data_IF_852719492975
#
_entry.id   IF_852719492975
#
_cell.length_a   1.000
_cell.length_b   1.000
_cell.length_c   1.000
_cell.angle_alpha   90.00
_cell.angle_beta   90.00
_cell.angle_gamma   90.00
#
_symmetry.space_group_name_H-M   'P 1'
#
loop_
_entity.id
_entity.type
_entity.pdbx_description
1 polymer ?
#
# COMPACT_ATOMS: atom_id res chain seq x y z
N UNK A 1 19.29 -40.73 -2.85
CA UNK A 1 19.19 -41.18 -3.96
C UNK A 1 18.06 -40.24 -4.82
N UNK A 2 17.75 -39.12 -5.34
CA UNK A 2 16.70 -38.67 -6.49
C UNK A 2 16.61 -38.79 -7.64
N UNK A 3 14.98 -39.29 -7.64
CA UNK A 3 14.71 -39.89 -9.50
C UNK A 3 15.16 -38.54 -10.10
N UNK A 4 15.95 -38.85 -11.21
CA UNK A 4 15.88 -37.86 -12.34
C UNK A 4 14.98 -38.82 -13.77
N UNK A 5 14.00 -38.21 -14.70
CA UNK A 5 13.47 -37.96 -15.80
C UNK A 5 14.00 -37.66 -16.79
N UNK A 6 14.86 -38.55 -17.68
CA UNK A 6 15.25 -37.23 -19.19
C UNK A 6 14.59 -38.09 -19.86
N UNK A 7 13.37 -36.81 -20.58
CA UNK A 7 12.24 -36.99 -21.56
C UNK A 7 13.29 -36.74 -22.93
N UNK A 8 13.82 -37.25 -24.33
CA UNK A 8 14.44 -37.32 -25.05
C UNK A 8 13.83 -38.02 -26.65
N UNK A 9 14.75 -37.66 -27.48
CA UNK A 9 14.38 -38.37 -28.51
C UNK A 9 15.42 -38.27 -29.29
N UNK A 10 15.43 -39.42 -30.63
CA UNK A 10 16.36 -39.59 -31.88
C UNK A 10 16.69 -38.43 -32.28
N UNK A 11 17.67 -38.37 -32.60
CA UNK A 11 18.61 -37.81 -33.57
C UNK A 11 18.10 -36.09 -33.15
N UNK A 12 18.63 -35.85 -32.10
CA UNK A 12 18.51 -34.28 -31.10
C UNK A 12 19.88 -34.23 -30.49
N UNK A 13 20.60 -33.24 -30.86
CA UNK A 13 21.90 -32.56 -30.86
C UNK A 13 21.75 -31.83 -29.32
N UNK A 14 20.96 -31.47 -29.06
CA UNK A 14 20.37 -30.79 -27.62
C UNK A 14 20.49 -32.04 -26.31
N UNK A 15 20.04 -33.25 -26.71
CA UNK A 15 19.61 -34.26 -26.05
C UNK A 15 20.93 -34.87 -25.51
N UNK A 16 22.03 -34.97 -26.71
CA UNK A 16 23.36 -35.42 -26.14
C UNK A 16 24.17 -34.87 -25.70
N UNK A 17 24.03 -32.98 -25.67
CA UNK A 17 24.59 -32.20 -24.78
C UNK A 17 24.06 -32.29 -23.37
N UNK A 18 22.63 -32.32 -23.31
CA UNK A 18 22.14 -33.18 -22.14
C UNK A 18 22.12 -34.32 -21.32
N UNK A 19 22.44 -35.50 -22.25
CA UNK A 19 23.10 -36.23 -21.75
C UNK A 19 24.13 -36.42 -21.22
N UNK A 20 25.70 -35.44 -21.80
CA UNK A 20 26.66 -35.53 -21.15
C UNK A 20 26.86 -34.28 -20.19
N UNK A 21 26.12 -33.95 -19.62
CA UNK A 21 25.77 -32.82 -18.47
C UNK A 21 25.19 -34.54 -17.70
N UNK A 22 24.55 -34.76 -17.76
CA UNK A 22 23.68 -35.64 -16.59
C UNK A 22 25.02 -36.64 -16.34
N UNK A 23 26.06 -37.54 -17.26
CA UNK A 23 26.81 -38.15 -17.01
C UNK A 23 27.72 -37.62 -16.40
N UNK A 24 28.32 -36.45 -16.75
CA UNK A 24 29.43 -35.87 -16.11
C UNK A 24 28.98 -35.68 -14.22
N UNK A 25 27.34 -35.16 -13.85
CA UNK A 25 27.13 -34.90 -12.83
C UNK A 25 26.69 -35.96 -11.71
N UNK A 26 26.84 -37.39 -12.60
CA UNK A 26 26.65 -38.83 -11.71
C UNK A 26 27.26 -39.12 -11.07
N UNK A 27 28.67 -38.34 -10.97
CA UNK A 27 29.78 -38.45 -10.48
C UNK A 27 29.95 -38.16 -8.74
N UNK A 28 29.11 -36.86 -9.36
CA UNK A 28 29.04 -35.57 -8.02
C UNK A 28 27.74 -36.08 -6.38
N UNK A 29 26.74 -36.12 -8.02
CA UNK A 29 25.30 -36.34 -7.06
C UNK A 29 24.70 -38.25 -7.47
N UNK A 30 24.18 -38.40 -6.15
CA UNK A 30 23.58 -39.76 -6.04
C UNK A 30 22.02 -39.47 -6.72
N UNK A 31 21.68 -39.95 -7.38
CA UNK A 31 20.34 -40.06 -8.52
C UNK A 31 20.14 -41.51 -9.13
N UNK A 32 18.94 -41.65 -9.90
CA UNK A 32 18.95 -42.55 -10.78
C UNK A 32 18.19 -42.13 -12.31
N UNK A 33 19.18 -42.09 -12.92
CA UNK A 33 18.57 -41.61 -14.53
C UNK A 33 17.60 -42.24 -15.07
N UNK A 34 16.18 -41.78 -15.46
CA UNK A 34 15.07 -42.76 -16.09
C UNK A 34 15.01 -42.36 -17.17
N UNK A 35 15.55 -42.71 -18.77
CA UNK A 35 15.61 -42.27 -19.84
C UNK A 35 14.01 -42.59 -20.62
N UNK A 36 13.71 -41.50 -21.19
CA UNK A 36 11.87 -42.07 -21.76
C UNK A 36 12.34 -41.06 -23.33
N UNK A 37 11.74 -41.85 -24.11
CA UNK A 37 12.12 -41.42 -25.71
C UNK A 37 10.60 -41.04 -25.83
N UNK A 38 10.01 -39.80 -26.07
CA UNK A 38 9.21 -38.92 -26.11
C UNK A 38 8.49 -39.16 -27.50
N UNK A 39 8.91 -39.75 -28.54
CA UNK A 39 8.37 -40.60 -29.83
C UNK A 39 7.51 -41.75 -29.29
N UNK A 40 7.51 -42.71 -28.66
CA UNK A 40 6.99 -43.84 -28.26
C UNK A 40 5.61 -43.69 -27.38
N UNK A 41 4.88 -42.99 -27.01
CA UNK A 41 4.20 -42.13 -26.12
C UNK A 41 3.21 -40.84 -26.78
N UNK A 42 1.94 -40.82 -27.11
CA UNK A 42 1.07 -39.72 -27.87
C UNK A 42 1.15 -38.64 -26.92
N UNK A 43 0.84 -39.14 -25.87
CA UNK A 43 0.43 -38.28 -24.53
C UNK A 43 1.68 -37.42 -24.48
N UNK A 44 2.87 -38.06 -24.26
CA UNK A 44 4.28 -37.10 -23.81
C UNK A 44 5.36 -36.33 -25.31
N UNK A 45 4.76 -36.90 -26.34
CA UNK A 45 4.88 -37.07 -27.60
C UNK A 45 4.33 -35.20 -27.85
N UNK A 46 2.71 -35.02 -27.72
CA UNK A 46 2.14 -33.81 -27.80
C UNK A 46 2.93 -32.87 -26.94
N UNK A 47 2.97 -33.11 -25.77
CA UNK A 47 3.07 -32.76 -24.56
C UNK A 47 4.47 -31.72 -24.89
N UNK A 48 5.49 -32.67 -24.99
CA UNK A 48 6.98 -32.11 -24.99
C UNK A 48 7.79 -31.99 -26.52
N UNK A 49 7.23 -32.69 -27.71
CA UNK A 49 8.02 -32.45 -28.95
C UNK A 49 8.88 -30.87 -29.30
N UNK A 50 8.75 -29.81 -28.62
CA UNK A 50 8.85 -28.85 -28.99
C UNK A 50 10.00 -28.08 -27.93
N UNK A 51 10.23 -28.82 -26.87
CA UNK A 51 10.58 -28.10 -25.40
C UNK A 51 11.79 -29.24 -24.98
N UNK A 52 12.04 -30.69 -26.22
CA UNK A 52 12.51 -31.78 -25.82
C UNK A 52 14.08 -31.14 -26.11
N UNK A 53 15.47 -31.22 -25.26
CA UNK A 53 15.35 -31.96 -24.12
C UNK A 53 14.11 -31.39 -22.61
N UNK A 54 14.04 -32.30 -22.45
CA UNK A 54 13.20 -31.68 -20.71
C UNK A 54 13.45 -32.98 -19.60
N UNK A 55 14.42 -32.29 -18.53
CA UNK A 55 14.80 -33.14 -17.28
C UNK A 55 13.93 -32.46 -16.12
N UNK A 56 12.91 -33.92 -15.87
CA UNK A 56 12.19 -33.62 -14.18
C UNK A 56 13.16 -34.08 -12.98
N UNK A 57 13.07 -33.74 -12.47
CA UNK A 57 14.06 -34.12 -10.84
C UNK A 57 13.16 -33.91 -9.94
N UNK A 58 13.19 -34.78 -9.29
CA UNK A 58 12.03 -34.92 -7.85
C UNK A 58 10.80 -35.50 -8.60
N UNK A 59 9.78 -34.06 -7.63
CA UNK A 59 8.29 -34.70 -7.62
C UNK A 59 7.73 -33.55 -8.70
N UNK A 60 8.80 -32.58 -9.29
CA UNK A 60 8.27 -31.34 -9.81
C UNK A 60 9.31 -30.44 -10.25
N UNK A 61 10.51 -30.42 -10.17
CA UNK A 61 11.24 -29.74 -10.64
C UNK A 61 11.81 -30.27 -12.56
N UNK A 62 11.18 -29.43 -13.01
CA UNK A 62 10.98 -29.55 -14.99
C UNK A 62 12.02 -28.42 -14.98
N UNK A 63 13.16 -28.96 -16.05
CA UNK A 63 14.04 -28.24 -16.99
C UNK A 63 13.97 -28.35 -17.95
N UNK A 64 13.38 -27.50 -18.94
CA UNK A 64 13.44 -27.46 -20.61
C UNK A 64 14.72 -26.82 -21.50
N UNK A 65 14.77 -26.87 -22.47
CA UNK A 65 16.17 -26.54 -23.12
C UNK A 65 15.75 -24.80 -23.29
N UNK A 66 16.96 -24.48 -23.39
CA UNK A 66 18.72 -24.78 -22.91
C UNK A 66 18.77 -24.96 -21.66
N UNK A 67 19.01 -26.42 -21.35
CA UNK A 67 19.99 -27.18 -20.67
C UNK A 67 21.03 -26.70 -19.67
N UNK A 68 21.47 -26.28 -19.10
CA UNK A 68 23.01 -25.63 -18.42
C UNK A 68 23.25 -26.60 -17.11
N UNK A 69 24.72 -26.48 -17.15
CA UNK A 69 25.16 -27.19 -15.91
C UNK A 69 24.51 -26.47 -14.85
N UNK A 70 24.62 -25.29 -14.93
CA UNK A 70 24.38 -24.34 -13.42
C UNK A 70 22.60 -25.04 -13.04
N UNK A 71 21.74 -25.05 -14.13
CA UNK A 71 20.30 -25.04 -13.96
C UNK A 71 20.35 -26.46 -13.24
N UNK A 72 21.26 -27.35 -13.95
CA UNK A 72 20.69 -29.00 -13.60
C UNK A 72 21.45 -28.95 -12.06
N UNK A 73 22.31 -28.54 -11.64
CA UNK A 73 23.18 -28.35 -10.26
C UNK A 73 22.46 -28.03 -9.59
N UNK A 74 21.90 -26.99 -9.69
CA UNK A 74 20.55 -26.19 -8.91
C UNK A 74 19.49 -27.01 -8.57
N UNK A 75 18.55 -27.76 -9.68
CA UNK A 75 17.88 -28.75 -9.37
C UNK A 75 18.54 -30.10 -8.51
N UNK A 76 20.05 -30.65 -8.74
CA UNK A 76 20.09 -31.45 -8.22
C UNK A 76 20.43 -31.47 -7.02
N UNK A 77 20.30 -30.35 -6.38
CA UNK A 77 20.99 -29.29 -4.91
C UNK A 77 19.59 -29.44 -4.17
N UNK A 78 18.72 -28.91 -4.86
CA UNK A 78 17.55 -28.74 -4.30
C UNK A 78 17.01 -29.79 -4.20
N UNK A 79 16.53 -31.38 -5.22
CA UNK A 79 16.19 -32.52 -4.90
C UNK A 79 16.53 -33.17 -3.52
N UNK A 80 18.24 -32.70 -3.70
CA UNK A 80 19.08 -33.90 -2.67
C UNK A 80 19.33 -33.04 -1.40
N UNK A 81 17.87 -32.02 -1.07
CA UNK A 81 17.88 -31.42 0.32
C UNK A 81 19.02 -30.53 0.82
N UNK A 82 20.42 -30.95 -0.12
CA UNK A 82 21.54 -29.77 0.08
C UNK A 82 21.36 -28.31 -0.69
N UNK A 83 20.59 -27.36 0.03
CA UNK A 83 20.25 -25.94 -0.01
C UNK A 83 22.03 -25.06 0.29
N UNK A 84 22.79 -24.79 -0.80
CA UNK A 84 23.85 -24.05 0.20
C UNK A 84 23.21 -22.51 1.12
N UNK A 85 23.05 -23.21 2.21
CA UNK A 85 22.42 -21.96 3.55
C UNK A 85 23.48 -20.67 3.42
N UNK A 86 22.37 -19.69 2.93
CA UNK A 86 22.68 -18.26 2.30
C UNK A 86 23.32 -18.28 4.12
N UNK A 87 24.36 -17.96 4.50
CA UNK A 87 25.18 -18.40 5.83
C UNK A 87 25.79 -16.45 5.48
N UNK A 88 25.50 -15.76 7.02
CA UNK A 88 25.78 -14.06 7.05
C UNK A 88 24.81 -13.05 7.44
N UNK A 89 25.40 -12.30 7.44
CA UNK A 89 24.67 -11.66 7.62
C UNK A 89 23.25 -10.51 6.45
N UNK A 90 23.14 -11.32 5.42
CA UNK A 90 22.65 -11.41 3.98
C UNK A 90 20.90 -11.97 4.52
N UNK A 91 21.10 -13.41 5.27
CA UNK A 91 20.11 -14.03 5.73
C UNK A 91 19.60 -13.55 6.97
N UNK A 92 20.36 -13.25 7.64
CA UNK A 92 19.92 -12.64 9.01
C UNK A 92 18.96 -11.32 8.58
N UNK A 93 18.96 -10.40 7.92
CA UNK A 93 18.58 -9.14 7.32
C UNK A 93 17.40 -9.52 6.80
N UNK A 94 17.13 -10.69 5.64
CA UNK A 94 15.82 -10.95 4.98
C UNK A 94 15.34 -11.78 6.14
N UNK A 95 15.69 -12.42 6.94
CA UNK A 95 14.72 -12.71 8.03
C UNK A 95 14.41 -11.93 9.02
N UNK A 96 15.05 -10.51 9.21
CA UNK A 96 14.23 -9.45 9.40
C UNK A 96 13.40 -8.92 9.14
N UNK A 97 13.51 -8.91 7.57
CA UNK A 97 12.67 -8.00 6.59
C UNK A 97 11.52 -8.89 6.49
N UNK A 98 11.45 -10.17 6.56
CA UNK A 98 10.30 -10.85 6.60
C UNK A 98 9.56 -11.03 7.80
N UNK A 99 10.25 -10.86 8.98
CA UNK A 99 8.87 -10.49 10.16
C UNK A 99 8.62 -9.33 10.10
N UNK A 100 9.40 -7.95 9.62
CA UNK A 100 8.78 -7.07 10.03
C UNK A 100 7.75 -6.73 8.91
N UNK A 101 7.88 -7.44 8.11
CA UNK A 101 6.73 -7.58 6.57
C UNK A 101 5.24 -8.55 6.97
N UNK A 102 5.58 -9.69 7.99
CA UNK A 102 4.88 -10.72 8.60
C UNK A 102 4.15 -9.62 9.86
N UNK A 103 5.04 -8.71 10.75
CA UNK A 103 4.44 -7.71 11.72
C UNK A 103 3.08 -6.78 10.99
N UNK A 104 3.63 -6.45 9.88
CA UNK A 104 3.11 -5.08 8.97
C UNK A 104 1.36 -5.54 8.83
N UNK A 105 1.84 -6.76 8.06
CA UNK A 105 0.62 -7.69 7.28
C UNK A 105 -0.41 -7.97 8.36
N UNK A 106 0.01 -8.28 9.65
CA UNK A 106 -0.99 -8.59 10.39
C UNK A 106 -1.37 -7.34 11.50
N UNK A 107 -0.93 -6.28 12.00
CA UNK A 107 -1.03 -5.09 12.25
C UNK A 107 -1.59 -3.84 11.01
N UNK A 108 -1.74 -3.78 9.56
CA UNK A 108 -1.63 -3.33 8.66
C UNK A 108 -3.12 -2.02 9.20
N UNK A 109 -4.30 -2.50 9.65
CA UNK A 109 -5.11 -1.66 9.97
C UNK A 109 -4.69 -0.74 11.15
N UNK A 110 -3.79 -1.08 11.92
CA UNK A 110 -3.63 -0.36 12.98
C UNK A 110 -2.68 0.46 12.55
N UNK A 111 -1.38 0.72 11.39
CA UNK A 111 -0.76 1.07 11.23
C UNK A 111 -1.12 2.38 9.87
N UNK A 112 -2.45 1.33 9.64
CA UNK A 112 -2.74 3.24 8.76
C UNK A 112 -3.51 3.70 9.44
N UNK A 113 -4.51 3.10 10.20
CA UNK A 113 -5.51 4.47 11.09
C UNK A 113 -4.36 5.18 11.95
N UNK A 114 -3.14 4.73 12.27
CA UNK A 114 -2.23 5.56 13.22
C UNK A 114 -1.84 6.48 11.98
N UNK A 115 -1.39 6.28 10.73
CA UNK A 115 -0.69 7.36 9.89
C UNK A 115 -1.92 8.17 9.75
N UNK A 116 -3.20 8.13 8.96
CA UNK A 116 -3.70 8.64 9.22
C UNK A 116 -4.04 10.12 10.20
N UNK A 117 -4.34 9.28 11.90
CA UNK A 117 -4.96 9.67 13.11
C UNK A 117 -3.45 10.44 13.03
N UNK A 118 -2.24 10.35 13.18
CA UNK A 118 -1.02 11.73 12.91
C UNK A 118 -1.49 12.64 12.15
N UNK A 119 -1.69 12.34 10.51
CA UNK A 119 -1.57 13.34 9.56
C UNK A 119 -2.78 14.23 10.01
N UNK A 120 -4.21 13.85 10.01
CA UNK A 120 -5.40 14.56 11.02
C UNK A 120 -4.80 15.31 12.10
N UNK A 121 -4.11 14.62 12.81
CA UNK A 121 -4.45 14.93 14.39
C UNK A 121 -3.32 16.10 14.26
N UNK A 122 -1.99 16.35 14.03
CA UNK A 122 -1.12 17.32 13.68
C UNK A 122 -1.75 18.80 12.83
N UNK A 123 -2.61 18.48 12.32
CA UNK A 123 -2.75 20.03 11.74
C UNK A 123 -4.22 20.70 12.94
N UNK A 124 -4.31 19.84 13.83
CA UNK A 124 -5.94 20.08 14.90
C UNK A 124 -4.61 20.04 16.07
N UNK A 125 -3.32 20.17 16.32
CA UNK A 125 -2.75 20.15 17.24
C UNK A 125 -2.10 21.42 17.27
N UNK A 126 -1.35 21.99 15.99
CA UNK A 126 -1.04 23.63 15.83
C UNK A 126 -2.02 24.70 16.66
N UNK A 127 -3.02 24.20 16.56
CA UNK A 127 -3.56 26.01 17.19
C UNK A 127 -3.43 25.36 18.70
N UNK A 128 -3.22 24.07 19.57
CA UNK A 128 -3.06 23.96 20.94
C UNK A 128 -1.90 24.55 21.44
N UNK A 129 -0.81 24.53 20.18
CA UNK A 129 0.79 24.94 20.58
C UNK A 129 0.98 26.06 20.32
N UNK A 130 -0.34 26.83 19.53
CA UNK A 130 0.28 28.36 19.45
C UNK A 130 -0.64 28.92 21.29
N UNK A 131 -1.79 28.24 21.44
CA UNK A 131 -2.27 28.63 22.72
C UNK A 131 -1.54 28.43 23.83
N UNK A 132 -0.95 27.37 23.68
CA UNK A 132 -0.05 26.97 24.75
C UNK A 132 1.50 28.08 25.16
N UNK A 133 1.52 28.60 23.97
CA UNK A 133 2.46 29.55 23.83
C UNK A 133 4.07 28.74 23.53
N UNK A 134 3.49 27.40 22.95
CA UNK A 134 4.84 26.54 21.78
C UNK A 134 4.71 27.16 20.53
N UNK A 135 5.02 28.31 20.00
CA UNK A 135 4.55 28.67 18.56
C UNK A 135 5.38 28.49 17.66
N UNK A 136 6.75 28.26 17.98
CA UNK A 136 7.48 27.94 17.31
C UNK A 136 7.12 26.37 16.52
N UNK A 137 6.78 25.34 17.81
CA UNK A 137 6.12 23.47 16.84
C UNK A 137 4.88 23.90 16.54
N UNK A 138 4.00 24.84 16.77
CA UNK A 138 2.70 25.22 15.58
C UNK A 138 3.10 26.00 14.18
N UNK A 139 4.08 26.83 14.50
CA UNK A 139 4.07 27.74 13.51
C UNK A 139 4.91 26.64 12.22
N UNK A 140 5.36 25.45 12.51
CA UNK A 140 6.28 23.89 12.28
C UNK A 140 5.32 23.15 11.73
N UNK A 141 4.15 22.79 12.19
CA UNK A 141 3.47 22.30 11.89
C UNK A 141 2.50 23.27 10.36
N UNK A 142 2.04 24.70 10.44
CA UNK A 142 1.35 25.20 9.60
C UNK A 142 2.48 25.13 8.31
N UNK A 143 3.75 25.56 8.43
CA UNK A 143 4.57 25.03 7.35
C UNK A 143 4.89 24.00 6.55
N UNK A 144 4.76 22.66 7.32
CA UNK A 144 4.72 21.93 7.00
C UNK A 144 3.28 21.56 5.92
N UNK A 145 2.42 21.61 6.31
CA UNK A 145 1.09 21.48 5.73
C UNK A 145 0.27 22.48 4.54
N UNK A 146 1.25 23.60 4.52
CA UNK A 146 1.32 24.70 3.22
C UNK A 146 1.22 24.27 2.27
N UNK A 147 1.97 23.39 1.78
CA UNK A 147 1.82 22.30 0.20
C UNK A 147 0.55 21.67 -0.27
N UNK A 148 0.22 21.29 1.25
CA UNK A 148 -1.40 20.46 1.08
C UNK A 148 -2.51 21.36 1.27
N UNK A 149 -2.84 22.14 2.12
CA UNK A 149 -4.10 23.47 2.09
C UNK A 149 -3.48 24.32 1.71
N UNK A 150 -4.24 25.55 1.46
CA UNK A 150 -4.14 26.80 1.74
C UNK A 150 -4.24 27.35 2.64
N UNK A 151 -4.92 27.15 3.67
CA UNK A 151 -5.15 27.09 4.86
C UNK A 151 -5.67 28.57 4.95
N UNK A 152 -6.61 28.63 4.62
CA UNK A 152 -8.05 30.08 4.44
C UNK A 152 -8.25 30.07 5.50
N UNK A 153 -8.32 31.64 6.49
CA UNK A 153 -8.76 31.79 7.83
C UNK A 153 -10.57 31.25 7.56
N UNK A 154 -11.26 31.77 7.05
CA UNK A 154 -12.44 31.90 6.32
C UNK A 154 -12.82 30.58 6.11
N UNK A 155 -11.92 29.23 5.91
CA UNK A 155 -12.29 28.12 5.40
C UNK A 155 -11.86 27.19 6.73
N UNK A 156 -11.26 27.50 7.78
CA UNK A 156 -10.67 26.34 8.69
C UNK A 156 -11.33 26.84 9.88
N UNK A 157 -11.74 25.60 10.77
CA UNK A 157 -11.79 25.67 12.04
C UNK A 157 -10.63 26.13 12.71
N UNK A 158 -11.05 26.88 13.65
CA UNK A 158 -10.56 27.77 15.16
C UNK A 158 -10.97 27.40 16.23
N UNK A 159 -9.57 27.27 16.70
CA UNK A 159 -9.71 26.57 18.52
C UNK A 159 -9.40 27.33 19.20
N UNK A 160 -9.65 27.95 20.46
CA UNK A 160 -9.43 28.66 21.24
C UNK A 160 -10.23 30.30 21.48
N UNK A 161 -11.05 30.41 20.63
CA UNK A 161 -11.65 31.48 20.40
C UNK A 161 -13.19 31.39 20.42
N UNK A 162 -14.05 32.74 20.31
CA UNK A 162 -15.65 32.28 20.82
C UNK A 162 -16.39 31.43 19.90
N UNK A 163 -15.77 31.18 18.64
CA UNK A 163 -16.36 30.51 17.28
C UNK A 163 -15.55 29.44 17.06
N UNK A 164 -16.66 28.43 16.44
CA UNK A 164 -15.33 27.12 15.85
C UNK A 164 -15.05 27.59 14.46
N UNK A 165 -15.74 28.95 13.96
CA UNK A 165 -15.18 29.45 12.62
C UNK A 165 -15.65 30.41 12.54
N UNK A 166 -15.15 31.77 11.54
CA UNK A 166 -15.55 32.59 10.82
C UNK A 166 -15.65 33.03 9.56
N UNK A 167 -17.22 33.88 9.11
CA UNK A 167 -16.96 34.16 7.66
C UNK A 167 -15.47 35.45 7.82
N UNK A 168 -15.66 35.90 6.59
CA UNK A 168 -14.73 36.70 5.98
C UNK A 168 -14.61 37.91 6.42
N UNK A 169 -15.85 38.31 6.30
CA UNK A 169 -16.35 39.86 6.60
C UNK A 169 -16.46 40.07 8.03
N UNK A 170 -16.74 39.38 9.40
CA UNK A 170 -15.99 39.26 10.25
C UNK A 170 -14.60 39.64 10.86
N UNK A 171 -13.89 38.11 9.92
CA UNK A 171 -12.04 38.87 10.66
C UNK A 171 -12.11 39.92 9.92
N UNK A 172 -12.38 40.49 9.07
CA UNK A 172 -12.12 41.73 8.15
C UNK A 172 -12.35 43.06 8.99
N UNK A 173 -13.54 42.73 9.89
CA UNK A 173 -14.02 43.69 10.70
C UNK A 173 -12.86 43.75 12.50
N UNK A 174 -12.71 42.70 12.51
CA UNK A 174 -11.52 42.26 13.80
C UNK A 174 -9.79 42.57 13.40
N UNK A 175 -9.29 42.48 12.22
CA UNK A 175 -8.03 42.47 12.37
C UNK A 175 -7.69 42.92 11.19
N UNK A 176 -9.20 43.93 10.47
CA UNK A 176 -8.28 45.10 9.27
C UNK A 176 -8.39 44.11 8.01
N UNK A 177 -8.13 44.68 6.93
CA UNK A 177 -8.26 44.20 5.52
C UNK A 177 -6.95 43.48 5.00
N UNK A 178 -5.79 44.37 5.49
CA UNK A 178 -4.48 44.03 5.14
C UNK A 178 -4.20 42.67 5.24
N UNK A 179 -3.97 42.39 6.38
CA UNK A 179 -3.93 40.75 6.75
C UNK A 179 -4.56 39.34 5.87
N UNK A 180 -5.87 39.92 5.54
CA UNK A 180 -7.19 39.01 4.65
C UNK A 180 -7.15 39.81 3.17
N UNK A 181 -6.34 40.94 2.76
CA UNK A 181 -6.10 41.45 1.26
C UNK A 181 -6.54 40.32 -0.21
N UNK A 182 -5.55 39.63 0.30
CA UNK A 182 -5.63 38.36 -0.81
C UNK A 182 -5.32 36.87 -0.27
N UNK A 183 -5.35 35.72 -1.56
CA UNK A 183 -5.20 34.23 -0.42
C UNK A 183 -3.80 34.05 -0.27
N UNK A 184 -2.84 35.18 -0.71
CA UNK A 184 -1.44 34.22 -0.49
C UNK A 184 -1.16 35.14 0.53
N UNK A 185 -1.66 36.69 1.16
CA UNK A 185 -1.22 37.02 2.33
C UNK A 185 -2.48 36.39 3.85
N UNK A 186 -3.29 35.93 3.15
CA UNK A 186 -4.42 35.69 3.90
C UNK A 186 -3.90 34.44 4.80
N UNK A 187 -3.64 33.17 3.71
CA UNK A 187 -2.75 32.18 4.69
C UNK A 187 -1.84 31.96 5.72
N UNK A 188 -1.07 33.28 5.46
CA UNK A 188 0.00 33.77 6.94
C UNK A 188 -1.05 33.95 8.34
N UNK A 189 -2.60 34.28 7.91
CA UNK A 189 -2.69 34.89 9.41
C UNK A 189 -3.03 33.34 10.12
N UNK A 190 -2.77 33.03 11.18
CA UNK A 190 -2.83 32.27 12.08
C UNK A 190 -3.72 32.23 13.28
N UNK A 191 -4.25 33.29 13.29
CA UNK A 191 -5.00 33.53 14.72
C UNK A 191 -4.93 34.42 15.60
N UNK A 192 -5.58 35.13 16.68
CA UNK A 192 -5.21 36.01 17.85
C UNK A 192 -5.73 35.03 18.83
N UNK A 193 -5.08 35.71 20.14
CA UNK A 193 -5.90 35.32 21.47
C UNK A 193 -7.01 35.26 21.44
N UNK A 194 -7.56 36.31 21.02
CA UNK A 194 -9.13 36.72 20.26
C UNK A 194 -9.87 35.77 20.10
N UNK A 195 -9.41 35.66 19.01
CA UNK A 195 -10.26 34.78 17.82
C UNK A 195 -10.09 33.19 18.18
N UNK A 196 -8.67 33.00 18.90
CA UNK A 196 -8.24 31.96 18.77
C UNK A 196 -7.53 31.20 17.33
N UNK A 197 -6.64 30.38 17.33
CA UNK A 197 -5.99 29.82 16.11
C UNK A 197 -6.66 28.75 15.09
N UNK A 198 -6.56 29.39 14.25
CA UNK A 198 -6.96 27.94 13.05
C UNK A 198 -6.23 27.11 13.02
N UNK A 199 -7.24 25.79 12.66
CA UNK A 199 -6.13 24.51 12.08
C UNK A 199 -5.10 24.50 10.98
N UNK A 200 -4.38 24.10 10.69
CA UNK A 200 -3.32 23.84 9.51
C UNK A 200 -4.13 23.03 8.35
N UNK A 201 -5.48 22.93 8.51
CA UNK A 201 -6.20 22.74 7.45
C UNK A 201 -7.31 22.90 7.50
N UNK A 202 -7.86 23.42 6.53
CA UNK A 202 -9.55 23.95 5.79
C UNK A 202 -10.07 22.73 6.26
N UNK A 203 -11.60 23.01 6.10
CA UNK A 203 -12.75 22.32 7.12
C UNK A 203 -12.75 21.11 6.19
N UNK A 204 -12.93 21.42 5.00
CA UNK A 204 -12.61 20.32 3.70
C UNK A 204 -11.38 18.69 4.14
N UNK A 205 -10.48 19.88 3.91
CA UNK A 205 -9.73 18.68 4.27
C UNK A 205 -9.91 17.91 5.73
N UNK A 206 -10.02 18.72 6.53
CA UNK A 206 -10.23 18.09 8.14
C UNK A 206 -11.28 16.83 7.86
N UNK A 207 -12.37 17.32 7.37
CA UNK A 207 -13.53 16.34 6.92
C UNK A 207 -12.88 15.08 6.05
N UNK A 208 -12.43 15.09 5.19
CA UNK A 208 -11.65 14.10 4.06
C UNK A 208 -11.08 13.15 5.05
N UNK A 209 -9.69 13.99 5.60
CA UNK A 209 -9.10 12.74 6.53
C UNK A 209 -9.25 12.45 7.90
N UNK A 210 -10.34 13.24 8.30
CA UNK A 210 -10.95 12.56 9.82
C UNK A 210 -12.39 11.94 9.43
N UNK A 211 -12.65 11.67 8.09
CA UNK A 211 -13.60 10.79 7.97
C UNK A 211 -13.51 9.43 7.41
N UNK A 212 -12.20 9.54 6.62
CA UNK A 212 -11.48 8.44 6.33
C UNK A 212 -10.51 7.82 7.71
N UNK A 213 -10.22 8.55 8.57
CA UNK A 213 -9.67 7.80 10.09
C UNK A 213 -10.82 7.21 10.54
N UNK A 214 -12.04 7.98 10.70
CA UNK A 214 -13.64 7.28 11.40
C UNK A 214 -14.01 6.25 10.91
N UNK A 215 -14.22 6.29 9.21
CA UNK A 215 -14.49 5.14 8.60
C UNK A 215 -13.62 3.95 8.50
N UNK A 216 -12.06 4.05 9.02
CA UNK A 216 -11.40 3.19 9.08
C UNK A 216 -11.28 2.45 10.94
N UNK A 217 -11.27 3.02 11.12
CA UNK A 217 -11.94 2.33 13.02
C UNK A 217 -13.26 2.16 12.92
N UNK A 218 -14.33 1.95 12.06
CA UNK A 218 -15.40 1.62 11.88
C UNK A 218 -15.28 0.24 10.77
N UNK A 219 -14.36 0.24 10.12
CA UNK A 219 -13.47 -0.81 9.44
C UNK A 219 -13.34 -1.57 10.48
N UNK A 220 -12.60 -1.18 11.12
CA UNK A 220 -11.80 -2.57 12.41
C UNK A 220 -12.96 -3.31 12.80
N UNK A 221 -14.21 -2.80 13.16
CA UNK A 221 -15.72 -3.22 13.76
C UNK A 221 -15.86 -4.32 13.10
N UNK A 222 -16.47 -3.90 11.09
CA UNK A 222 -17.23 -4.28 10.31
C UNK A 222 -16.31 -5.61 9.62
N UNK A 223 -14.91 -5.26 9.43
CA UNK A 223 -14.24 -6.17 8.54
C UNK A 223 -14.83 -7.37 7.81
N UNK A 224 -14.92 -7.97 8.56
CA UNK A 224 -15.40 -9.67 8.69
C UNK A 224 -16.47 -10.02 7.86
N UNK A 225 -17.48 -8.69 7.71
CA UNK A 225 -18.52 -8.83 6.15
C UNK A 225 -18.68 -7.86 5.51
N UNK A 226 -17.90 -7.08 5.57
CA UNK A 226 -17.71 -6.00 4.48
C UNK A 226 -17.40 -6.16 3.16
N UNK A 227 -18.11 -6.16 2.51
CA UNK A 227 -17.80 -6.20 1.03
C UNK A 227 -16.64 -5.45 0.45
N UNK A 228 -16.11 -5.11 -0.42
CA UNK A 228 -15.63 -3.88 -1.71
C UNK A 228 -16.74 -2.93 -2.01
N UNK A 229 -16.13 -1.90 -2.04
CA UNK A 229 -17.58 -0.81 -2.59
C UNK A 229 -17.31 -0.94 -3.84
N UNK A 230 -18.42 -0.93 -4.92
CA UNK A 230 -17.79 -1.35 -6.29
C UNK A 230 -17.66 0.62 -6.72
N UNK A 231 -16.41 0.66 -7.88
CA UNK A 231 -15.96 1.94 -8.17
C UNK A 231 -16.99 3.21 -8.06
N UNK A 232 -18.05 2.11 -9.31
CA UNK A 232 -19.32 3.18 -9.94
C UNK A 232 -19.70 4.32 -8.43
N UNK A 233 -19.70 3.06 -7.43
CA UNK A 233 -20.79 3.73 -5.74
C UNK A 233 -19.80 4.65 -5.38
N UNK A 234 -18.49 4.51 -5.40
CA UNK A 234 -17.41 6.31 -4.85
C UNK A 234 -17.93 7.22 -5.83
N UNK A 235 -18.27 7.45 -7.08
CA UNK A 235 -18.89 8.33 -7.36
C UNK A 235 -20.10 9.29 -7.08
N UNK A 236 -20.60 8.65 -6.33
CA UNK A 236 -21.87 9.15 -5.41
C UNK A 236 -21.54 9.58 -4.65
N UNK A 237 -20.26 9.43 -3.75
CA UNK A 237 -19.86 9.99 -2.33
C UNK A 237 -18.65 11.18 -2.86
N UNK A 238 -18.36 11.27 -4.06
CA UNK A 238 -17.43 12.11 -5.01
C UNK A 238 -18.47 13.49 -5.46
N UNK A 239 -19.83 13.10 -5.65
CA UNK A 239 -20.75 14.26 -6.43
C UNK A 239 -20.79 15.08 -5.56
N UNK A 240 -21.14 14.99 -4.00
CA UNK A 240 -21.36 16.63 -2.73
C UNK A 240 -20.64 17.28 -3.77
N UNK A 241 -19.02 16.88 -3.35
CA UNK A 241 -18.16 17.43 -2.74
C UNK A 241 -17.19 17.96 -4.38
N UNK A 242 -17.57 17.37 -5.60
CA UNK A 242 -17.61 18.35 -7.03
C UNK A 242 -18.67 18.95 -7.33
N UNK A 243 -19.67 18.89 -6.35
CA UNK A 243 -20.74 20.16 -6.79
C UNK A 243 -20.83 21.01 -5.67
N UNK A 244 -20.51 20.92 -4.77
CA UNK A 244 -20.23 22.05 -3.74
C UNK A 244 -18.94 23.11 -4.06
N UNK A 245 -17.98 21.81 -4.52
CA UNK A 245 -16.49 22.92 -4.50
C UNK A 245 -16.29 23.49 -5.85
N UNK A 246 -16.98 23.00 -7.00
CA UNK A 246 -16.88 22.93 -8.50
C UNK A 246 -18.14 24.54 -8.79
N UNK A 247 -18.70 24.16 -7.67
CA UNK A 247 -20.10 25.83 -7.89
C UNK A 247 -19.08 26.36 -7.27
N UNK A 248 -18.22 26.43 -6.10
CA UNK A 248 -17.47 27.44 -5.50
C UNK A 248 -16.19 28.19 -6.65
N UNK A 249 -16.26 27.34 -7.66
CA UNK A 249 -14.65 27.30 -8.13
C UNK A 249 -15.37 28.30 -9.44
N UNK A 250 -16.52 28.37 -9.61
CA UNK A 250 -16.89 29.24 -11.04
C UNK A 250 -17.24 30.39 -9.94
N UNK A 251 -17.62 30.47 -8.98
CA UNK A 251 -18.34 31.76 -8.28
C UNK A 251 -20.04 31.95 -8.34
N UNK A 252 -20.49 30.22 -8.17
CA UNK A 252 -22.31 30.25 -8.38
C UNK A 252 -22.72 30.61 -6.55
N UNK A 253 -21.74 30.44 -5.81
CA UNK A 253 -22.15 30.50 -4.60
C UNK A 253 -20.23 30.04 -3.29
N UNK A 254 -20.89 30.92 -2.32
CA UNK A 254 -19.28 30.23 -0.89
C UNK A 254 -19.92 28.63 -0.58
N UNK A 255 -19.10 28.22 -0.74
CA UNK A 255 -19.12 26.53 0.08
C UNK A 255 -19.34 26.99 1.96
N UNK A 256 -20.11 26.44 2.64
CA UNK A 256 -20.53 26.54 3.98
C UNK A 256 -19.87 25.52 4.54
N UNK A 257 -19.53 26.16 6.11
CA UNK A 257 -18.71 24.50 7.05
C UNK A 257 -19.66 23.54 7.07
N UNK A 258 -20.84 23.59 6.88
CA UNK A 258 -21.74 22.39 6.90
C UNK A 258 -21.10 21.71 5.40
N UNK A 259 -21.31 22.25 4.85
CA UNK A 259 -21.53 21.63 3.29
C UNK A 259 -20.18 20.86 3.15
N UNK A 260 -19.04 21.69 3.58
CA UNK A 260 -17.40 21.69 3.27
C UNK A 260 -17.20 20.11 4.23
N UNK A 261 -18.12 20.29 5.20
CA UNK A 261 -17.97 18.59 6.11
C UNK A 261 -18.48 17.74 6.05
N UNK A 262 -19.64 17.25 5.44
CA UNK A 262 -20.81 16.53 4.72
C UNK A 262 -19.68 16.47 3.85
N UNK A 263 -19.36 16.92 2.52
CA UNK A 263 -19.09 16.60 1.43
C UNK A 263 -17.84 16.14 1.28
N UNK A 264 -17.00 16.57 1.97
CA UNK A 264 -15.61 16.11 2.34
C UNK A 264 -15.52 14.92 3.23
N UNK A 265 -16.37 14.68 4.42
CA UNK A 265 -16.39 13.70 5.23
C UNK A 265 -17.05 12.12 4.57
N UNK A 266 -17.94 12.60 3.40
CA UNK A 266 -18.78 11.15 2.61
C UNK A 266 -17.44 11.14 1.93
N UNK A 267 -16.88 11.85 1.17
CA UNK A 267 -16.20 11.11 0.00
C UNK A 267 -14.98 10.69 0.96
N UNK A 268 -14.09 10.93 1.74
CA UNK A 268 -13.27 10.33 2.55
C UNK A 268 -13.88 9.05 3.45
N UNK A 269 -15.31 9.11 3.53
CA UNK A 269 -15.85 7.69 4.14
C UNK A 269 -15.45 6.37 3.00
N UNK A 270 -16.53 7.31 2.01
CA UNK A 270 -16.47 6.32 0.55
C UNK A 270 -15.64 5.97 -0.08
N UNK A 271 -14.04 6.23 0.06
CA UNK A 271 -12.79 6.19 -0.26
C UNK A 271 -12.15 4.78 0.59
N UNK A 272 -12.64 4.62 1.77
CA UNK A 272 -12.04 4.14 2.84
C UNK A 272 -12.57 2.46 2.52
N UNK A 273 -14.26 2.90 2.25
CA UNK A 273 -15.28 1.68 2.38
C UNK A 273 -14.79 0.58 0.88
N UNK A 274 -14.04 1.98 -0.58
CA UNK A 274 -13.58 1.01 -1.55
C UNK A 274 -12.31 0.49 -1.20
N UNK A 275 -11.18 1.57 -0.35
CA UNK A 275 -9.56 0.97 -0.42
C UNK A 275 -9.37 -0.31 0.47
N UNK A 276 -10.14 -0.27 1.89
CA UNK A 276 -9.57 -1.34 3.28
C UNK A 276 -10.24 -2.74 2.90
N UNK A 277 -11.67 -2.79 2.28
CA UNK A 277 -11.36 -3.83 1.46
C UNK A 277 -10.85 -4.58 0.96
N UNK A 278 -10.35 -3.76 -0.17
CA UNK A 278 -9.25 -4.73 -1.14
C UNK A 278 -7.72 -4.93 -0.51
N UNK A 279 -8.05 -4.13 0.56
CA UNK A 279 -6.33 -4.17 1.39
C UNK A 279 -6.59 -5.30 2.31
N UNK A 280 -7.63 -5.60 3.04
CA UNK A 280 -7.56 -6.24 3.87
C UNK A 280 -8.17 -8.36 3.28
N UNK A 281 -8.15 -8.11 1.86
CA UNK A 281 -8.05 -9.45 0.72
C UNK A 281 -6.12 -9.34 0.33
N UNK A 282 -5.87 -8.52 0.13
CA UNK A 282 -4.39 -8.74 -0.57
C UNK A 282 -3.25 -9.07 0.89
N UNK A 283 -3.93 -8.01 2.07
CA UNK A 283 -3.07 -8.35 3.08
C UNK A 283 -3.69 -10.04 3.89
N UNK A 284 -4.68 -10.36 3.73
CA UNK A 284 -4.99 -12.31 3.93
C UNK A 284 -4.18 -12.96 3.10
N UNK A 285 -4.11 -12.78 1.79
CA UNK A 285 -3.20 -13.54 1.02
C UNK A 285 -1.59 -13.68 0.95
N UNK A 286 -1.43 -12.31 1.75
CA UNK A 286 -0.11 -12.55 1.92
C UNK A 286 0.38 -12.96 3.31
N UNK A 287 -0.38 -13.05 3.87
CA UNK A 287 -0.35 -13.24 5.92
C UNK A 287 -0.77 -15.10 5.51
N UNK A 288 -1.30 -15.80 4.77
CA UNK A 288 -1.36 -17.21 4.50
C UNK A 288 -0.11 -17.67 3.43
N UNK A 289 0.28 -16.85 3.00
CA UNK A 289 1.62 -17.20 1.65
C UNK A 289 2.66 -17.42 3.01
N UNK A 290 2.69 -16.21 4.14
CA UNK A 290 3.71 -16.26 4.75
C UNK A 290 3.79 -17.00 5.51
N UNK A 291 2.81 -17.50 5.89
CA UNK A 291 2.43 -18.80 7.01
C UNK A 291 2.82 -20.15 6.49
N UNK A 292 2.64 -20.39 5.17
CA UNK A 292 2.42 -21.25 4.50
C UNK A 292 4.29 -21.25 4.41
N UNK A 293 4.81 -20.55 4.42
CA UNK A 293 6.30 -20.56 3.79
C UNK A 293 7.00 -20.74 4.74
N UNK A 294 6.73 -20.11 6.35
CA UNK A 294 7.34 -20.24 7.33
C UNK A 294 7.12 -20.49 8.53
N UNK A 295 5.79 -21.07 8.44
CA UNK A 295 5.31 -21.67 10.21
C UNK A 295 4.60 -20.67 10.92
N UNK A 296 4.91 -19.28 10.17
CA UNK A 296 4.64 -18.30 11.48
C UNK A 296 2.58 -18.42 11.82
N UNK A 297 2.65 -17.92 13.10
CA UNK A 297 0.97 -17.36 13.80
C UNK A 297 0.84 -16.12 14.12
#
# INVERSE_FOLDING_TARGET
MSRVLFYTKKDCPLCDKAQELLDGLSSEYDFTLEKVDITLNEELFLRYRHAVPVIVVGDDLTIEAPITEERLRWALNRASGHQPQVTGKMRDFVIALDRLIFHFVKHWLLVFNLLLGLYVGLPALAPVLMASGAEGAGRLIYTIYKPMCHQLPWRSFFLFGEQPYYDRDYLVSQVGQEPLADIRVARNFLGTPELGYKMAFCERDMAIYGGMLLAGMLFGLLRKGLKPLPWAVLVLFMIPMAVDGGGQLVGLWESTPLSRVLSGGLFGAGAIWLAYPYFELGMRDIQEELRRKFGWT
#
